data_IF_340765526060
#
_entry.id   IF_340765526060
#
_cell.length_a   1.000
_cell.length_b   1.000
_cell.length_c   1.000
_cell.angle_alpha   90.00
_cell.angle_beta   90.00
_cell.angle_gamma   90.00
#
_symmetry.space_group_name_H-M   'P 1'
#
loop_
_entity.id
_entity.type
_entity.pdbx_description
1 polymer ?
#
# COMPACT_ATOMS: atom_id res chain seq x y z
N UNK A 1 60.29 -21.80 62.53
CA UNK A 1 59.46 -21.83 63.73
C UNK A 1 58.09 -21.49 63.61
N UNK A 2 56.78 -22.62 63.45
CA UNK A 2 55.74 -22.13 63.49
C UNK A 2 55.12 -22.25 65.19
N UNK A 3 54.15 -21.25 65.46
CA UNK A 3 52.91 -22.24 65.63
C UNK A 3 52.03 -20.54 65.46
N UNK A 4 50.50 -20.84 65.17
CA UNK A 4 49.35 -21.64 64.90
C UNK A 4 48.37 -20.33 66.22
N UNK A 5 47.05 -20.24 65.10
CA UNK A 5 46.18 -19.63 65.56
C UNK A 5 45.14 -19.70 67.05
N UNK A 6 44.38 -18.91 67.25
CA UNK A 6 42.92 -19.10 66.86
C UNK A 6 41.68 -18.10 66.65
N UNK A 7 40.93 -18.31 65.22
CA UNK A 7 39.17 -17.67 65.25
C UNK A 7 39.06 -16.68 66.70
N UNK A 8 37.57 -15.62 66.02
CA UNK A 8 36.62 -16.29 65.48
C UNK A 8 35.52 -15.34 64.38
N UNK A 9 34.62 -15.97 63.72
CA UNK A 9 33.74 -15.84 63.36
C UNK A 9 33.57 -14.12 62.51
N UNK A 10 32.99 -14.87 61.37
CA UNK A 10 31.88 -13.08 61.32
C UNK A 10 30.74 -13.71 59.69
N UNK A 11 29.68 -14.16 60.25
CA UNK A 11 28.95 -14.42 59.12
C UNK A 11 27.77 -13.41 58.23
N UNK A 12 28.13 -13.71 57.39
CA UNK A 12 27.10 -13.34 56.07
C UNK A 12 27.48 -13.27 54.97
N UNK A 13 26.98 -14.42 54.01
CA UNK A 13 25.99 -14.23 52.88
C UNK A 13 26.43 -12.66 51.68
N UNK A 14 26.47 -13.43 50.82
CA UNK A 14 25.22 -13.75 49.48
C UNK A 14 25.57 -14.45 48.06
N UNK A 15 25.72 -15.44 48.14
CA UNK A 15 25.56 -16.11 46.34
C UNK A 15 25.02 -15.10 45.39
N UNK A 16 25.82 -14.58 44.26
CA UNK A 16 24.73 -13.94 43.22
C UNK A 16 25.05 -14.60 42.20
N UNK A 17 24.24 -14.78 41.50
CA UNK A 17 24.45 -15.97 40.30
C UNK A 17 24.74 -15.26 38.89
N UNK A 18 25.90 -16.45 37.84
CA UNK A 18 26.59 -16.04 36.53
C UNK A 18 24.45 -15.89 36.17
N UNK A 19 25.01 -14.36 35.51
CA UNK A 19 24.02 -14.03 34.30
C UNK A 19 24.62 -14.65 32.60
N UNK A 20 24.45 -15.46 32.39
CA UNK A 20 24.73 -15.86 31.08
C UNK A 20 24.03 -14.93 30.24
N UNK A 21 24.40 -14.48 29.43
CA UNK A 21 23.91 -13.23 28.59
C UNK A 21 23.18 -14.03 26.98
N UNK A 22 21.92 -14.98 27.09
CA UNK A 22 21.15 -15.07 26.12
C UNK A 22 20.95 -14.21 24.76
N UNK A 23 21.76 -14.20 23.78
CA UNK A 23 21.52 -13.33 22.28
C UNK A 23 19.85 -13.85 22.22
N UNK A 24 18.74 -13.39 22.44
CA UNK A 24 17.92 -13.18 21.64
C UNK A 24 17.95 -12.98 20.11
N UNK A 25 18.35 -13.93 18.92
CA UNK A 25 17.92 -13.65 17.35
C UNK A 25 16.97 -13.27 17.40
N UNK A 26 15.70 -11.99 17.44
CA UNK A 26 14.18 -11.71 17.42
C UNK A 26 14.56 -12.01 15.62
N UNK A 27 13.88 -13.37 15.13
CA UNK A 27 13.46 -13.64 13.42
C UNK A 27 11.96 -12.72 13.80
N UNK A 28 12.45 -11.69 12.67
CA UNK A 28 11.13 -10.86 12.16
C UNK A 28 10.93 -11.90 11.20
N UNK A 29 9.71 -12.64 12.14
CA UNK A 29 8.76 -13.21 10.84
C UNK A 29 7.83 -11.71 10.50
N UNK A 30 8.35 -11.60 9.33
CA UNK A 30 7.30 -10.24 8.39
C UNK A 30 6.43 -11.17 7.97
N UNK A 31 5.62 -11.39 8.87
CA UNK A 31 3.82 -12.06 8.24
C UNK A 31 3.96 -11.09 7.24
N UNK A 32 4.29 -11.11 5.40
CA UNK A 32 3.58 -10.93 4.59
C UNK A 32 1.88 -10.92 4.58
N UNK A 33 1.72 -9.30 4.36
CA UNK A 33 -0.09 -9.47 4.37
C UNK A 33 -0.39 -9.45 3.26
N UNK A 34 -0.51 -10.79 2.62
CA UNK A 34 -0.50 -11.18 1.84
C UNK A 34 -2.71 -11.64 0.92
N UNK A 35 -3.18 -10.55 2.56
CA UNK A 35 -4.39 -11.23 1.92
C UNK A 35 -5.17 -9.92 1.58
N UNK A 36 -4.77 -8.49 1.77
CA UNK A 36 -5.32 -7.60 0.94
C UNK A 36 -5.08 -6.43 0.31
N UNK A 37 -3.64 -6.14 0.21
CA UNK A 37 -2.52 -5.83 -0.29
C UNK A 37 -2.85 -5.06 -1.83
N UNK A 38 -3.00 -6.79 -2.34
CA UNK A 38 -3.51 -6.84 -4.02
C UNK A 38 -5.01 -6.04 -4.50
N UNK A 39 -5.88 -6.27 -3.25
CA UNK A 39 -7.24 -5.58 -4.18
C UNK A 39 -7.10 -4.11 -4.45
N UNK A 40 -7.28 -3.06 -3.45
CA UNK A 40 -7.07 -2.05 -3.31
C UNK A 40 -6.73 -1.20 -4.82
N UNK A 41 -5.53 -2.32 -5.23
CA UNK A 41 -4.90 -1.51 -6.23
C UNK A 41 -3.65 -0.29 -6.05
N UNK A 42 -3.99 0.59 -5.43
CA UNK A 42 -4.01 1.77 -5.21
C UNK A 42 -2.83 2.26 -4.69
N UNK A 43 -2.18 1.50 -3.87
CA UNK A 43 -1.38 1.73 -3.06
C UNK A 43 0.38 -0.34 -3.10
N UNK A 44 -0.02 -0.76 -3.83
CA UNK A 44 0.71 -1.92 -4.21
C UNK A 44 1.39 -2.66 -5.41
N UNK A 45 0.54 -1.94 -6.65
CA UNK A 45 0.57 -2.26 -7.99
C UNK A 45 2.16 -1.32 -8.41
N UNK A 46 2.95 -2.19 -8.91
CA UNK A 46 3.74 -0.80 -9.48
C UNK A 46 3.34 0.20 -10.64
N UNK A 47 3.50 1.42 -10.34
CA UNK A 47 2.70 2.23 -10.96
C UNK A 47 3.53 1.98 -12.36
N UNK A 48 2.08 2.56 -13.18
CA UNK A 48 2.59 2.67 -14.78
C UNK A 48 3.71 3.19 -14.80
N UNK A 49 4.37 2.42 -15.69
CA UNK A 49 5.68 2.95 -16.35
C UNK A 49 6.09 4.45 -16.51
N UNK A 50 6.18 4.95 -15.71
CA UNK A 50 6.63 6.89 -16.06
C UNK A 50 7.34 6.43 -16.82
N UNK A 51 7.08 7.04 -18.31
CA UNK A 51 8.19 7.78 -19.62
C UNK A 51 9.23 7.11 -19.47
N UNK A 52 9.82 6.26 -20.54
CA UNK A 52 10.95 5.77 -20.72
C UNK A 52 12.07 7.01 -21.10
N UNK A 53 12.67 7.67 -19.99
CA UNK A 53 13.82 8.38 -20.32
C UNK A 53 14.73 8.50 -18.73
N UNK A 54 14.13 8.63 -18.00
CA UNK A 54 14.72 8.53 -16.65
C UNK A 54 14.72 7.46 -15.50
N UNK A 55 15.98 6.73 -15.27
CA UNK A 55 16.43 6.02 -14.92
C UNK A 55 16.32 6.51 -13.33
N UNK A 56 16.45 5.34 -12.59
CA UNK A 56 15.91 5.65 -10.92
C UNK A 56 17.86 6.49 -10.63
N UNK A 57 18.57 6.53 -11.18
CA UNK A 57 19.44 7.04 -11.20
C UNK A 57 19.94 8.20 -11.65
N UNK A 58 19.49 8.92 -12.58
CA UNK A 58 18.68 10.37 -12.97
C UNK A 58 18.31 10.90 -12.13
N UNK A 59 17.54 10.23 -11.26
CA UNK A 59 16.42 11.21 -10.09
C UNK A 59 17.16 11.11 -9.32
N UNK A 60 18.21 10.39 -8.78
CA UNK A 60 19.32 10.11 -7.31
C UNK A 60 20.09 11.27 -7.62
N UNK A 61 20.86 11.04 -9.06
CA UNK A 61 21.53 12.42 -9.14
C UNK A 61 21.28 13.70 -9.02
N UNK A 62 20.43 13.66 -9.47
CA UNK A 62 19.91 15.20 -9.44
C UNK A 62 18.91 15.70 -8.29
N UNK A 63 18.86 14.70 -7.35
CA UNK A 63 18.73 15.10 -5.60
C UNK A 63 19.82 15.02 -5.00
N UNK A 64 21.09 14.45 -5.72
CA UNK A 64 22.05 14.33 -4.77
C UNK A 64 23.10 15.74 -5.10
N UNK A 65 22.40 16.27 -6.25
CA UNK A 65 23.33 17.84 -7.22
C UNK A 65 22.60 18.89 -6.16
N UNK A 66 21.24 18.57 -6.09
CA UNK A 66 20.51 19.64 -5.26
C UNK A 66 19.72 19.28 -4.45
N UNK A 67 20.27 18.94 -3.16
CA UNK A 67 19.61 18.10 -1.98
C UNK A 67 18.40 19.34 -1.45
N UNK A 68 18.46 20.59 -2.01
CA UNK A 68 17.74 21.55 -1.31
C UNK A 68 16.35 21.66 -2.66
N UNK A 69 16.31 20.93 -3.12
CA UNK A 69 15.52 21.16 -4.51
C UNK A 69 14.11 19.85 -4.12
N UNK A 70 12.92 20.58 -3.38
CA UNK A 70 11.84 19.88 -2.71
C UNK A 70 11.46 18.96 -4.30
N UNK A 71 11.20 19.53 -5.29
CA UNK A 71 10.89 18.85 -6.55
C UNK A 71 11.65 17.65 -6.53
N UNK A 72 13.06 17.57 -6.90
CA UNK A 72 13.89 16.93 -6.62
C UNK A 72 13.84 15.42 -6.00
N UNK A 73 13.80 16.04 -4.55
CA UNK A 73 13.20 15.06 -3.69
C UNK A 73 12.18 14.16 -3.94
N UNK A 74 11.18 14.89 -4.04
CA UNK A 74 9.19 14.18 -4.51
C UNK A 74 9.72 13.64 -5.58
N UNK A 75 10.42 13.69 -6.80
CA UNK A 75 10.73 13.01 -8.18
C UNK A 75 11.22 11.64 -7.74
N UNK A 76 12.69 11.90 -7.12
CA UNK A 76 13.18 10.84 -6.54
C UNK A 76 12.35 9.64 -5.78
N UNK A 77 11.66 10.25 -4.51
CA UNK A 77 11.26 9.02 -3.86
C UNK A 77 9.64 8.72 -5.28
N UNK A 78 9.36 9.38 -5.72
CA UNK A 78 7.83 8.80 -6.65
C UNK A 78 8.84 7.94 -7.37
N UNK A 79 10.11 7.97 -7.95
CA UNK A 79 10.91 7.04 -8.72
C UNK A 79 11.14 5.91 -7.59
N UNK A 80 11.51 5.95 -6.75
CA UNK A 80 11.76 4.75 -5.47
C UNK A 80 10.57 3.62 -5.63
N UNK A 81 9.42 4.59 -5.23
CA UNK A 81 8.42 4.18 -4.88
C UNK A 81 7.44 2.96 -6.30
N UNK A 82 7.75 3.52 -7.11
CA UNK A 82 7.49 2.82 -8.89
C UNK A 82 8.21 1.94 -8.54
N UNK A 83 9.84 1.90 -8.29
CA UNK A 83 10.50 0.90 -8.63
C UNK A 83 10.31 -0.48 -7.20
N UNK A 84 9.59 -0.36 -6.82
CA UNK A 84 9.34 -0.66 -5.42
C UNK A 84 10.28 -1.25 -3.89
N UNK A 85 11.20 -0.05 -4.22
CA UNK A 85 12.25 0.80 -3.27
C UNK A 85 11.51 0.91 -2.06
N UNK A 86 10.01 0.51 -1.19
CA UNK A 86 9.20 1.20 -0.57
C UNK A 86 10.43 1.84 0.60
N UNK A 87 11.19 0.60 1.88
CA UNK A 87 11.83 1.40 2.76
C UNK A 87 12.23 2.59 2.56
N UNK A 88 12.94 2.75 0.93
CA UNK A 88 14.04 3.32 0.85
C UNK A 88 13.36 5.14 0.34
N UNK A 89 12.22 4.76 -0.45
CA UNK A 89 11.44 5.65 -0.29
C UNK A 89 10.88 6.37 0.58
N UNK A 90 10.47 5.78 2.02
CA UNK A 90 9.80 6.10 3.16
C UNK A 90 11.07 6.95 3.76
N UNK A 91 12.49 6.44 3.90
CA UNK A 91 13.21 6.88 5.02
C UNK A 91 13.87 8.09 3.80
N UNK A 92 14.03 8.59 2.67
CA UNK A 92 14.47 9.73 1.38
C UNK A 92 13.51 10.82 1.76
N UNK A 93 11.91 10.76 1.85
CA UNK A 93 10.99 11.06 1.65
C UNK A 93 10.72 11.89 3.43
N UNK A 94 11.24 10.93 4.12
CA UNK A 94 11.01 11.48 5.84
C UNK A 94 12.29 12.51 5.83
N UNK A 95 13.33 12.69 5.16
CA UNK A 95 14.11 13.64 5.22
C UNK A 95 14.09 14.88 4.71
N UNK A 96 13.65 14.04 3.72
CA UNK A 96 12.92 15.90 2.99
C UNK A 96 11.54 16.35 3.36
N UNK A 97 11.39 15.70 4.44
CA UNK A 97 9.48 16.59 5.11
C UNK A 97 10.61 17.01 6.02
N UNK A 98 11.73 16.85 6.75
CA UNK A 98 12.40 17.43 7.90
C UNK A 98 13.18 18.75 7.16
N UNK A 99 13.61 18.35 6.16
CA UNK A 99 14.35 19.77 5.63
C UNK A 99 13.30 20.93 4.37
N UNK A 100 11.88 20.22 4.75
CA UNK A 100 10.80 21.34 3.88
C UNK A 100 9.40 21.14 5.04
N UNK A 101 9.61 21.76 5.98
CA UNK A 101 8.59 21.40 7.28
C UNK A 101 6.93 21.64 6.48
N UNK A 102 7.02 22.55 5.55
CA UNK A 102 5.42 23.31 5.18
C UNK A 102 5.35 22.83 4.09
N UNK A 103 6.82 21.66 2.82
CA UNK A 103 6.23 21.38 2.15
C UNK A 103 4.97 20.26 2.03
N UNK A 104 3.31 20.88 1.59
CA UNK A 104 2.96 19.61 1.43
C UNK A 104 2.70 18.92 0.46
N UNK A 105 3.28 18.85 -0.62
CA UNK A 105 3.47 17.85 -2.06
C UNK A 105 4.51 16.93 -1.50
N UNK A 106 5.30 17.55 -0.58
CA UNK A 106 6.60 16.22 -0.25
C UNK A 106 5.80 15.50 1.01
N UNK A 107 5.23 16.05 1.65
CA UNK A 107 4.20 15.57 2.71
C UNK A 107 3.38 14.48 2.28
N UNK A 108 2.42 14.49 1.24
CA UNK A 108 1.53 13.55 0.65
C UNK A 108 2.68 12.89 -0.19
N UNK A 109 3.79 13.02 -0.81
CA UNK A 109 4.92 12.31 -1.43
C UNK A 109 4.95 10.95 0.03
N UNK A 110 5.08 11.86 1.08
CA UNK A 110 6.04 10.45 2.40
C UNK A 110 5.01 9.67 2.85
N UNK A 111 3.82 10.38 3.17
CA UNK A 111 2.27 9.47 3.56
C UNK A 111 2.40 8.79 2.69
N UNK A 112 2.22 9.00 0.84
CA UNK A 112 2.08 7.57 -0.51
C UNK A 112 3.34 6.70 0.32
N UNK A 113 4.76 6.94 0.62
CA UNK A 113 5.74 6.14 0.95
C UNK A 113 5.53 4.67 1.79
N UNK A 114 4.68 5.82 2.70
CA UNK A 114 4.32 5.05 3.88
C UNK A 114 3.27 4.01 3.99
N UNK A 115 2.23 4.47 3.13
CA UNK A 115 1.65 3.30 2.87
C UNK A 115 1.70 2.37 1.61
N UNK A 116 2.54 2.71 0.83
CA UNK A 116 3.13 1.47 0.06
C UNK A 116 4.33 0.53 0.76
N UNK A 117 4.63 1.27 2.22
CA UNK A 117 5.72 0.54 2.38
C UNK A 117 4.36 -0.25 4.06
N UNK A 118 3.19 -0.30 3.83
CA UNK A 118 2.25 -0.97 5.03
C UNK A 118 2.30 -0.36 6.32
N UNK A 119 2.87 1.12 6.47
CA UNK A 119 2.53 2.20 7.83
C UNK A 119 1.31 3.00 7.48
N UNK A 120 0.05 1.91 8.08
CA UNK A 120 -1.02 2.90 6.89
C UNK A 120 -1.50 3.70 8.29
N UNK A 121 -1.30 3.35 9.27
CA UNK A 121 -1.71 4.76 10.49
C UNK A 121 -1.16 5.63 10.43
N UNK A 122 0.42 5.78 10.48
CA UNK A 122 1.16 6.90 10.30
C UNK A 122 0.85 7.65 8.76
N UNK A 123 0.63 6.84 7.78
CA UNK A 123 0.44 7.41 6.09
C UNK A 123 -1.05 8.38 6.35
N UNK A 124 -1.55 8.09 7.12
CA UNK A 124 -3.23 8.72 7.59
C UNK A 124 -2.89 10.20 8.14
N UNK A 125 -2.19 10.23 9.16
CA UNK A 125 -1.60 11.11 10.02
C UNK A 125 -0.50 12.37 9.09
N UNK A 126 0.04 11.86 8.56
CA UNK A 126 0.85 12.53 7.42
C UNK A 126 -0.03 12.90 6.22
N UNK A 127 -0.62 12.05 5.67
CA UNK A 127 -1.74 12.73 4.48
C UNK A 127 -2.78 13.32 5.43
N UNK A 128 -2.94 13.52 6.05
CA UNK A 128 -4.17 14.39 7.15
C UNK A 128 -3.66 15.95 7.07
N UNK A 129 -2.37 15.91 7.78
CA UNK A 129 -1.36 16.92 7.58
C UNK A 129 -0.84 17.95 5.94
N UNK A 130 -1.04 16.77 5.57
CA UNK A 130 -0.58 17.32 3.58
C UNK A 130 -1.99 17.96 3.58
N UNK A 131 -3.40 17.50 3.92
CA UNK A 131 -4.40 18.26 3.79
C UNK A 131 -4.69 19.50 3.79
N UNK A 132 -5.26 20.35 3.52
CA UNK A 132 -5.87 21.87 4.40
C UNK A 132 -7.60 21.47 3.57
N UNK A 133 -8.39 21.99 4.57
CA UNK A 133 -9.70 22.02 4.05
C UNK A 133 -10.22 23.44 3.08
N UNK A 134 -9.09 24.48 2.90
CA UNK A 134 -9.08 25.66 2.38
C UNK A 134 -8.53 25.62 1.14
N UNK A 135 -8.02 24.60 0.51
CA UNK A 135 -7.15 24.12 -0.45
C UNK A 135 -7.29 22.61 -1.09
N UNK A 136 -8.12 21.86 -0.92
CA UNK A 136 -8.32 20.66 -1.02
C UNK A 136 -8.13 20.24 -2.28
N UNK A 137 -6.91 19.22 -2.25
CA UNK A 137 -6.11 18.67 -3.11
C UNK A 137 -6.75 16.83 -3.08
N UNK A 138 -7.71 16.63 -4.33
CA UNK A 138 -8.58 15.72 -4.69
C UNK A 138 -7.40 14.19 -4.89
N UNK A 139 -6.33 14.54 -4.65
CA UNK A 139 -5.23 13.57 -4.66
C UNK A 139 -4.84 13.10 -3.62
N UNK A 140 -4.71 13.67 -2.39
CA UNK A 140 -4.80 13.59 -1.02
C UNK A 140 -5.47 13.15 -0.80
N UNK A 141 -7.35 13.07 -1.15
CA UNK A 141 -8.34 12.56 -0.36
C UNK A 141 -8.44 11.35 -0.90
N UNK A 142 -8.04 10.90 -1.89
CA UNK A 142 -8.03 9.60 -3.05
C UNK A 142 -7.03 8.88 -1.97
N UNK A 143 -5.80 9.45 -1.79
CA UNK A 143 -4.95 8.23 -1.34
C UNK A 143 -5.29 8.06 0.47
N UNK A 144 -5.92 9.02 1.01
CA UNK A 144 -6.49 8.98 2.33
C UNK A 144 -7.63 7.85 2.02
N UNK A 145 -8.50 7.82 1.37
CA UNK A 145 -9.62 6.94 0.83
C UNK A 145 -8.75 5.53 0.90
N UNK A 146 -7.97 5.26 0.27
CA UNK A 146 -7.25 4.25 0.33
C UNK A 146 -6.75 3.84 1.01
N UNK A 147 -6.01 4.53 1.80
CA UNK A 147 -4.98 3.85 3.05
C UNK A 147 -6.45 3.59 4.10
N UNK A 148 -7.58 4.30 4.06
CA UNK A 148 -8.70 4.05 5.12
C UNK A 148 -9.09 2.64 4.64
N UNK A 149 -9.27 2.30 3.29
CA UNK A 149 -9.70 0.96 2.58
C UNK A 149 -8.34 -0.03 3.26
N UNK A 150 -7.12 0.04 3.43
CA UNK A 150 -6.33 -0.78 4.00
C UNK A 150 -6.53 -0.99 5.52
N UNK A 151 -6.92 0.02 5.86
CA UNK A 151 -7.14 -0.05 7.42
C UNK A 151 -8.73 -0.39 7.76
N UNK A 152 -8.98 -1.23 7.11
CA UNK A 152 -10.46 -1.87 7.05
C UNK A 152 -11.81 -0.83 7.47
N UNK A 153 -11.12 0.67 7.35
CA UNK A 153 -12.11 1.60 7.50
C UNK A 153 -13.19 1.84 6.20
N UNK A 154 -13.72 0.71 5.13
CA UNK A 154 -14.37 1.45 4.43
C UNK A 154 -14.98 2.23 3.68
N UNK A 155 -16.50 2.32 4.76
CA UNK A 155 -17.44 3.94 4.81
C UNK A 155 -16.68 4.96 4.86
N UNK A 156 -15.69 5.38 5.79
CA UNK A 156 -15.34 6.56 5.72
C UNK A 156 -13.97 6.79 4.39
N UNK A 157 -13.71 5.67 3.66
CA UNK A 157 -12.66 5.49 2.18
C UNK A 157 -13.64 6.22 1.65
N UNK A 158 -14.96 5.39 1.37
CA UNK A 158 -15.81 5.76 0.22
C UNK A 158 -16.47 7.26 0.54
N UNK A 159 -16.73 8.15 1.70
CA UNK A 159 -16.46 9.78 2.19
C UNK A 159 -15.54 10.27 1.28
N UNK A 160 -14.28 10.20 1.40
CA UNK A 160 -12.59 10.73 1.25
C UNK A 160 -12.92 10.65 -0.63
N UNK A 161 -13.44 9.17 -0.93
CA UNK A 161 -13.69 9.17 -2.52
C UNK A 161 -14.46 9.84 -3.33
N UNK A 162 -15.69 10.16 -2.77
CA UNK A 162 -17.00 10.91 -3.01
C UNK A 162 -16.39 12.21 -2.82
N UNK A 163 -15.38 12.82 -1.80
CA UNK A 163 -15.09 13.96 -1.36
C UNK A 163 -14.10 14.61 -3.20
N UNK A 164 -13.02 14.01 -2.95
CA UNK A 164 -12.67 13.69 -4.37
C UNK A 164 -13.38 13.97 -5.71
N UNK A 165 -14.30 13.04 -5.82
CA UNK A 165 -15.07 13.30 -7.11
C UNK A 165 -15.89 14.52 -7.32
N UNK A 166 -16.18 15.06 -6.18
CA UNK A 166 -17.07 16.33 -5.80
C UNK A 166 -15.78 17.76 -6.78
N UNK A 167 -14.68 17.71 -6.13
CA UNK A 167 -13.55 18.13 -6.97
C UNK A 167 -13.28 17.87 -8.02
N UNK A 168 -12.84 16.92 -8.41
CA UNK A 168 -12.81 16.26 -9.81
C UNK A 168 -13.78 15.31 -10.30
N UNK A 169 -14.57 15.28 -11.42
CA UNK A 169 -16.04 14.75 -11.39
C UNK A 169 -15.07 13.80 -12.25
N UNK A 170 -16.01 12.61 -12.12
CA UNK A 170 -15.46 11.35 -13.33
C UNK A 170 -13.88 11.21 -13.45
N UNK A 171 -12.97 11.57 -12.68
CA UNK A 171 -11.78 10.92 -12.20
C UNK A 171 -11.19 9.34 -11.91
N UNK A 172 -11.03 8.91 -13.25
CA UNK A 172 -10.64 7.34 -13.36
C UNK A 172 -9.90 6.65 -12.59
N UNK A 173 -9.20 7.44 -12.21
CA UNK A 173 -8.08 6.63 -10.90
C UNK A 173 -8.75 6.91 -9.44
N UNK A 174 -9.41 8.17 -9.13
CA UNK A 174 -10.85 7.82 -8.21
C UNK A 174 -11.84 6.83 -8.22
N UNK A 175 -12.26 7.20 -9.30
CA UNK A 175 -13.09 5.84 -9.68
C UNK A 175 -13.07 4.49 -9.97
N UNK A 176 -11.99 4.07 -9.95
CA UNK A 176 -11.22 2.64 -10.08
C UNK A 176 -11.28 2.37 -8.38
N UNK A 177 -10.30 3.53 -7.39
CA UNK A 177 -10.46 2.86 -6.28
C UNK A 177 -11.70 2.70 -5.55
N UNK A 178 -12.82 3.92 -5.66
CA UNK A 178 -13.85 3.63 -5.10
C UNK A 178 -14.88 2.27 -5.87
N UNK A 179 -14.25 1.85 -7.01
CA UNK A 179 -14.66 0.32 -7.18
C UNK A 179 -14.13 -0.38 -6.56
N UNK A 180 -13.03 -0.36 -6.56
CA UNK A 180 -12.34 -1.86 -5.46
C UNK A 180 -12.68 -1.41 -3.49
N UNK A 181 -12.89 -0.56 -3.41
CA UNK A 181 -13.47 -0.25 -1.92
C UNK A 181 -15.20 -1.07 -1.83
N UNK A 182 -15.40 -1.34 -2.84
CA UNK A 182 -17.07 -1.73 -3.40
C UNK A 182 -16.60 -3.23 -3.06
N UNK A 183 -15.25 -3.69 -3.89
CA UNK A 183 -15.46 -5.01 -4.08
C UNK A 183 -14.72 -5.47 -2.25
N UNK A 184 -13.84 -4.73 -1.78
CA UNK A 184 -13.84 -5.16 -0.48
C UNK A 184 -15.04 -5.55 0.27
N UNK A 185 -16.20 -4.67 0.31
CA UNK A 185 -17.63 -4.87 0.83
C UNK A 185 -18.38 -6.20 0.44
N UNK A 186 -17.74 -6.86 -0.79
CA UNK A 186 -18.61 -7.66 -1.67
C UNK A 186 -19.78 -6.67 -2.48
N UNK A 187 -19.55 -5.60 -2.53
CA UNK A 187 -21.32 -4.98 -3.53
C UNK A 187 -20.55 -4.94 -5.05
N UNK A 188 -20.67 -5.99 -5.54
CA UNK A 188 -19.69 -6.37 -6.82
C UNK A 188 -20.23 -5.46 -7.97
N UNK A 189 -21.70 -5.03 -7.81
CA UNK A 189 -22.81 -4.35 -8.61
C UNK A 189 -22.11 -2.90 -8.61
N UNK A 190 -22.15 -2.74 -7.60
CA UNK A 190 -21.99 -1.11 -7.32
C UNK A 190 -20.20 -0.69 -7.86
N UNK A 191 -19.53 -1.89 -7.96
CA UNK A 191 -18.09 -1.68 -8.07
C UNK A 191 -17.71 -1.63 -9.80
N UNK A 192 -18.54 -2.59 -10.29
CA UNK A 192 -18.80 -3.05 -11.65
C UNK A 192 -19.06 -1.80 -12.33
N UNK A 193 -20.54 -1.17 -12.14
CA UNK A 193 -21.27 0.45 -12.26
C UNK A 193 -20.36 1.31 -12.62
N UNK A 194 -19.24 1.63 -11.15
CA UNK A 194 -18.21 2.49 -10.95
C UNK A 194 -17.26 2.07 -11.57
N UNK A 195 -16.94 0.97 -12.30
CA UNK A 195 -15.68 0.75 -13.48
C UNK A 195 -16.14 0.90 -14.52
N UNK A 196 -17.35 1.00 -15.11
CA UNK A 196 -17.56 1.32 -16.19
C UNK A 196 -17.86 2.51 -16.54
N UNK A 197 -17.92 3.27 -15.70
CA UNK A 197 -18.19 4.72 -15.53
C UNK A 197 -16.55 5.34 -15.68
N UNK A 198 -15.85 4.58 -14.58
CA UNK A 198 -14.23 5.37 -15.02
C UNK A 198 -13.70 4.73 -16.60
N UNK A 199 -14.12 3.48 -17.57
CA UNK A 199 -13.79 2.86 -18.71
C UNK A 199 -14.45 3.74 -19.81
N UNK A 200 -15.93 4.53 -19.18
CA UNK A 200 -16.39 5.33 -20.46
C UNK A 200 -15.71 6.58 -20.84
N UNK A 201 -14.66 7.35 -19.93
CA UNK A 201 -14.10 8.26 -20.07
C UNK A 201 -12.25 8.03 -20.99
N UNK A 202 -12.06 8.64 -21.87
CA UNK A 202 -11.02 8.63 -23.23
C UNK A 202 -9.69 8.18 -23.16
N UNK A 203 -9.57 8.70 -22.12
CA UNK A 203 -8.34 8.87 -21.15
C UNK A 203 -7.99 7.22 -19.68
N UNK A 204 -9.10 6.40 -19.71
CA UNK A 204 -9.09 5.48 -19.02
C UNK A 204 -8.00 4.65 -19.07
N UNK A 205 -7.08 4.14 -18.28
CA UNK A 205 -5.74 3.80 -18.45
C UNK A 205 -5.93 2.42 -18.31
N UNK A 206 -4.85 1.86 -19.09
CA UNK A 206 -4.46 0.34 -18.55
C UNK A 206 -5.31 -0.29 -17.32
N UNK A 207 -4.80 0.29 -16.46
CA UNK A 207 -5.26 -0.49 -14.82
C UNK A 207 -7.46 -0.50 -14.66
N UNK A 208 -7.29 0.63 -15.25
CA UNK A 208 -9.07 0.45 -14.92
C UNK A 208 -9.74 -0.29 -15.40
N UNK A 209 -9.32 -0.52 -17.01
CA UNK A 209 -9.67 -1.77 -18.11
C UNK A 209 -9.32 -3.17 -17.23
N UNK A 210 -8.28 -3.23 -16.41
CA UNK A 210 -8.00 -4.57 -15.96
C UNK A 210 -8.87 -4.81 -14.21
N UNK A 211 -8.98 -3.47 -13.95
CA UNK A 211 -9.80 -4.12 -12.62
C UNK A 211 -11.27 -4.06 -12.88
N UNK A 212 -11.56 -3.34 -14.14
CA UNK A 212 -13.40 -4.03 -14.45
C UNK A 212 -13.44 -5.36 -14.70
N UNK A 213 -12.09 -5.97 -15.80
CA UNK A 213 -11.75 -7.25 -15.74
C UNK A 213 -12.16 -7.99 -14.83
N UNK A 214 -11.68 -7.60 -13.74
CA UNK A 214 -11.27 -8.33 -12.81
C UNK A 214 -12.41 -8.75 -11.97
N UNK A 215 -13.26 -7.35 -11.66
CA UNK A 215 -14.78 -7.52 -11.16
C UNK A 215 -15.59 -7.84 -11.96
N UNK A 216 -15.75 -7.63 -13.34
CA UNK A 216 -16.60 -8.66 -14.03
C UNK A 216 -16.46 -10.17 -13.98
N UNK A 217 -15.46 -10.36 -13.62
CA UNK A 217 -15.01 -11.87 -13.99
C UNK A 217 -15.33 -12.37 -12.37
N UNK A 218 -15.20 -11.75 -11.08
CA UNK A 218 -16.01 -11.85 -9.92
C UNK A 218 -17.21 -11.95 -9.68
N UNK A 219 -18.02 -11.67 -10.84
CA UNK A 219 -19.25 -11.57 -10.97
C UNK A 219 -19.68 -13.03 -11.78
N UNK A 220 -19.18 -13.54 -12.50
CA UNK A 220 -18.91 -14.97 -13.24
C UNK A 220 -19.23 -14.70 -14.59
N UNK A 221 -18.87 -13.58 -15.11
CA UNK A 221 -18.79 -13.26 -16.80
C UNK A 221 -17.18 -13.21 -17.01
N UNK A 222 -16.96 -14.43 -17.01
CA UNK A 222 -15.30 -14.74 -17.70
C UNK A 222 -14.95 -14.62 -18.60
N UNK A 223 -16.01 -14.39 -19.70
CA UNK A 223 -15.80 -14.19 -21.15
C UNK A 223 -15.80 -12.83 -21.70
N UNK A 224 -16.64 -11.69 -21.13
CA UNK A 224 -16.44 -10.71 -21.28
C UNK A 224 -15.46 -9.81 -19.98
N UNK A 225 -14.84 -10.38 -19.00
CA UNK A 225 -13.55 -10.70 -18.08
C UNK A 225 -12.12 -10.68 -18.99
N UNK A 226 -12.63 -11.59 -20.00
CA UNK A 226 -11.32 -11.65 -20.46
C UNK A 226 -10.85 -10.63 -22.33
N UNK A 227 -12.45 -10.46 -22.62
CA UNK A 227 -12.19 -9.43 -23.64
C UNK A 227 -11.59 -8.34 -23.27
N UNK A 228 -11.93 -7.70 -21.96
CA UNK A 228 -11.57 -6.64 -21.68
C UNK A 228 -10.13 -6.54 -20.89
N UNK A 229 -9.67 -7.87 -20.85
CA UNK A 229 -8.05 -7.89 -20.41
C UNK A 229 -7.28 -8.09 -21.33
N UNK A 230 -7.65 -7.99 -22.36
CA UNK A 230 -7.40 -8.03 -24.45
C UNK A 230 -7.40 -7.32 -24.54
N UNK A 231 -8.18 -6.33 -24.55
CA UNK A 231 -8.87 -4.89 -25.31
C UNK A 231 -7.56 -4.13 -25.44
N UNK A 232 -6.82 -3.98 -26.83
CA UNK A 232 -6.25 -2.73 -27.51
C UNK A 232 -4.85 -3.32 -26.76
N UNK A 233 -4.64 -4.28 -26.45
CA UNK A 233 -2.79 -4.99 -26.24
C UNK A 233 -2.29 -6.20 -27.40
N UNK A 234 -0.60 -6.24 -27.08
CA UNK A 234 -0.01 -6.80 -28.06
C UNK A 234 -0.39 -8.52 -26.98
N UNK A 235 -0.84 -9.37 -28.17
CA UNK A 235 -0.61 -10.68 -27.76
C UNK A 235 0.11 -11.06 -25.98
N UNK A 236 1.25 -11.10 -26.13
CA UNK A 236 1.96 -11.30 -25.06
C UNK A 236 1.50 -11.18 -24.13
N UNK A 237 1.06 -9.48 -23.51
CA UNK A 237 0.60 -8.50 -22.84
C UNK A 237 -0.90 -9.40 -22.40
N UNK A 238 -1.71 -9.05 -23.34
CA UNK A 238 -3.52 -9.49 -23.47
C UNK A 238 -3.10 -10.99 -22.60
N UNK A 239 -1.91 -12.09 -22.97
CA UNK A 239 -2.15 -13.05 -22.80
C UNK A 239 -1.80 -13.43 -21.29
N UNK A 240 -0.90 -12.37 -20.86
CA UNK A 240 -0.25 -12.02 -19.39
C UNK A 240 -1.37 -11.70 -18.18
N UNK A 241 -1.61 -10.40 -18.68
CA UNK A 241 -3.16 -10.07 -17.86
C UNK A 241 -4.24 -11.23 -17.74
N UNK A 242 -4.56 -12.34 -19.01
CA UNK A 242 -5.36 -13.42 -18.24
C UNK A 242 -4.92 -14.04 -17.59
N UNK A 243 -4.03 -14.17 -17.74
CA UNK A 243 -3.46 -15.39 -16.86
C UNK A 243 -3.32 -14.75 -15.25
N UNK A 244 -2.94 -13.52 -15.13
CA UNK A 244 -3.19 -13.03 -13.71
C UNK A 244 -4.80 -12.20 -13.46
N UNK A 245 -5.70 -12.53 -14.12
CA UNK A 245 -7.14 -12.44 -13.45
C UNK A 245 -7.41 -13.82 -13.47
N UNK A 246 -7.27 -15.08 -14.14
CA UNK A 246 -7.58 -16.51 -13.43
C UNK A 246 -7.07 -16.81 -12.32
N UNK A 247 -5.44 -16.39 -12.16
CA UNK A 247 -4.98 -16.29 -10.56
C UNK A 247 -5.85 -15.82 -9.63
N UNK A 248 -5.84 -14.35 -9.72
CA UNK A 248 -6.89 -14.00 -8.70
C UNK A 248 -8.18 -14.47 -8.66
N UNK A 249 -8.60 -14.67 -9.75
CA UNK A 249 -10.44 -15.25 -9.20
C UNK A 249 -9.89 -16.55 -8.39
N UNK A 250 -9.01 -17.44 -8.56
CA UNK A 250 -8.84 -18.86 -8.07
C UNK A 250 -8.47 -18.29 -6.36
N UNK A 251 -7.45 -17.63 -6.36
CA UNK A 251 -6.92 -16.81 -4.81
C UNK A 251 -8.75 -16.25 -4.45
N UNK A 252 -9.25 -15.83 -4.82
CA UNK A 252 -10.22 -15.26 -4.14
C UNK A 252 -11.58 -16.42 -4.18
N UNK A 253 -11.68 -17.53 -4.70
CA UNK A 253 -12.47 -18.50 -4.29
C UNK A 253 -11.90 -19.43 -3.84
N UNK A 254 -10.62 -19.48 -3.07
CA UNK A 254 -9.89 -20.63 -2.34
C UNK A 254 -10.14 -19.69 -0.92
N UNK A 255 -10.81 -18.30 -0.88
CA UNK A 255 -10.54 -17.49 0.44
C UNK A 255 -11.65 -17.50 1.00
N UNK A 256 -12.78 -18.43 0.24
CA UNK A 256 -14.25 -18.41 0.77
C UNK A 256 -13.75 -19.67 1.77
N UNK A 257 -14.67 -19.39 3.17
CA UNK A 257 -14.37 -21.10 4.21
C UNK A 257 -16.07 -21.76 3.45
N UNK A 258 -15.56 -23.04 3.69
CA UNK A 258 -16.12 -23.81 3.27
C UNK A 258 -17.39 -23.85 4.08
N UNK A 259 -18.78 -23.99 3.42
CA UNK A 259 -19.67 -24.08 4.07
C UNK A 259 -19.95 -25.38 5.10
N UNK A 260 -19.97 -24.95 6.19
CA UNK A 260 -20.90 -25.72 7.32
C UNK A 260 -20.29 -27.29 7.66
N UNK A 261 -18.70 -27.23 8.75
CA UNK A 261 -18.54 -28.21 9.35
C UNK A 261 -19.70 -27.90 10.36
N UNK A 262 -20.85 -29.03 10.21
CA UNK A 262 -21.78 -28.56 11.76
C UNK A 262 -20.81 -29.43 12.54
N UNK A 263 -20.44 -28.74 13.94
CA UNK A 263 -20.31 -29.44 14.87
C UNK A 263 -21.66 -30.21 15.50
N UNK A 264 -21.55 -31.63 15.13
CA UNK A 264 -22.77 -32.15 15.83
C UNK A 264 -21.88 -32.34 17.36
N UNK A 265 -22.94 -31.67 18.45
CA UNK A 265 -22.03 -31.88 19.47
C UNK A 265 -23.12 -33.11 20.24
N UNK A 266 -22.69 -34.01 20.13
CA UNK A 266 -23.37 -35.31 20.97
C UNK A 266 -23.40 -35.58 22.01
#
# INVERSE_FOLDING_TARGET
MYPSLPRPLGLARFRAATAVSAVLLLALCGCQTDGMSDITGSLGAKAEKTSPAQSLESYRDRYRSHPEDANAALNYGKALRASGQRSQAVAMLEQATIAHPGDKALMAGYGRALADNGNFQQALEVLGRAHSPEDPDWRILSAQGAVLDQLGRGEEARQYYASALRIVPDEPSVLSNLALSYVLSKDLAKAEETLRRANAHGDAGPRVKLNLALVVGLRGNMAEAESLAKEGRPPEEAAANVAYLKRMLAKQAAAKPAPGGAARTD
#
